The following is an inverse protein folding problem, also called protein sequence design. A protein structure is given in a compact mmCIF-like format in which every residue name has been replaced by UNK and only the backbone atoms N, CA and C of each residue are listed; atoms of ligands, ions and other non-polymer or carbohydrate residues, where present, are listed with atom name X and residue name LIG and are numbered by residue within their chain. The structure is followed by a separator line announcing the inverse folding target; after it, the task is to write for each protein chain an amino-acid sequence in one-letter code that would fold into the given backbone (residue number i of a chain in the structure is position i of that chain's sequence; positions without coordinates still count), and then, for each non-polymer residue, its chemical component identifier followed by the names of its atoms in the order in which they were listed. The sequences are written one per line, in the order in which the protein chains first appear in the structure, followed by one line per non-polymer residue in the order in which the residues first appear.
data_IF_672136864111
#
_entry.id   IF_672136864111
#
_cell.length_a   1.000
_cell.length_b   1.000
_cell.length_c   1.000
_cell.angle_alpha   90.00
_cell.angle_beta   90.00
_cell.angle_gamma   90.00
#
_symmetry.space_group_name_H-M   'P 1'
#
loop_
_entity.id
_entity.type
_entity.pdbx_description
1 polymer ?
#
# COMPACT_ATOMS: atom_id res chain seq x y z
N UNK A 1 10.05 -0.39 -26.91
CA UNK A 1 8.87 -0.51 -26.42
C UNK A 1 9.12 -1.18 -25.21
N UNK A 2 8.58 -1.12 -24.05
CA UNK A 2 8.18 0.07 -23.05
C UNK A 2 8.74 0.92 -22.12
N UNK A 3 7.81 2.30 -22.25
CA UNK A 3 8.34 2.90 -21.31
C UNK A 3 6.87 3.15 -20.37
N UNK A 4 7.33 2.76 -19.77
CA UNK A 4 6.01 2.89 -18.58
C UNK A 4 5.68 2.96 -16.87
N UNK A 5 6.62 3.49 -15.75
CA UNK A 5 6.64 3.76 -14.98
C UNK A 5 5.35 3.45 -13.90
N UNK A 6 5.43 3.06 -12.82
CA UNK A 6 4.59 3.35 -11.68
C UNK A 6 5.16 3.12 -10.79
N UNK A 7 6.24 3.97 -10.36
CA UNK A 7 6.44 4.59 -8.90
C UNK A 7 5.64 5.74 -8.34
N UNK A 8 4.21 4.94 -7.67
CA UNK A 8 3.27 5.69 -7.12
C UNK A 8 2.53 5.75 -5.70
N UNK A 9 3.21 6.33 -4.80
CA UNK A 9 2.74 6.06 -3.19
C UNK A 9 3.43 6.99 -2.66
N UNK A 10 3.81 8.40 -2.98
CA UNK A 10 3.92 9.33 -2.20
C UNK A 10 3.44 10.54 -2.92
N UNK A 11 2.26 11.07 -2.05
CA UNK A 11 1.99 11.99 -2.19
C UNK A 11 1.24 12.71 -0.65
N UNK A 12 1.88 13.24 -0.03
CA UNK A 12 1.56 14.29 1.14
C UNK A 12 1.21 15.22 0.75
N UNK A 13 0.50 16.00 1.60
CA UNK A 13 -0.67 17.16 1.83
C UNK A 13 -1.50 17.14 0.65
N UNK A 14 -2.36 17.00 1.46
CA UNK A 14 -4.20 17.65 1.97
C UNK A 14 -4.98 16.61 2.40
N UNK A 15 -5.39 16.77 3.79
CA UNK A 15 -6.12 16.11 4.82
C UNK A 15 -5.91 14.75 5.21
N UNK A 16 -5.27 14.66 6.10
CA UNK A 16 -5.20 13.81 7.02
C UNK A 16 -5.21 11.70 6.47
N UNK A 17 -5.62 11.80 5.54
CA UNK A 17 -6.05 10.11 5.13
C UNK A 17 -5.57 9.95 3.86
N UNK A 18 -4.97 8.85 3.41
CA UNK A 18 -4.46 8.06 2.62
C UNK A 18 -5.42 8.15 1.25
N UNK A 19 -5.40 8.71 -0.12
CA UNK A 19 -5.88 8.89 -0.90
C UNK A 19 -6.61 7.66 -1.46
N UNK A 20 -5.30 6.35 -1.13
CA UNK A 20 -5.76 5.10 -2.16
C UNK A 20 -6.71 4.02 -1.12
N UNK A 21 -6.15 4.16 -0.28
CA UNK A 21 -7.00 3.43 0.82
C UNK A 21 -8.33 4.04 1.71
N UNK A 22 -8.62 5.21 1.62
CA UNK A 22 -9.11 6.29 2.30
C UNK A 22 -9.11 6.10 3.80
N UNK A 23 -8.34 5.89 4.01
CA UNK A 23 -8.32 5.50 5.70
C UNK A 23 -8.37 4.27 6.46
N UNK A 24 -8.92 3.37 5.26
CA UNK A 24 -8.91 2.01 5.58
C UNK A 24 -8.10 1.20 5.70
N UNK A 25 -6.85 2.00 5.38
CA UNK A 25 -5.59 0.31 5.12
C UNK A 25 -5.49 -0.40 4.67
N UNK A 26 -6.62 -1.08 3.61
CA UNK A 26 -6.93 -1.91 3.02
C UNK A 26 -7.38 -1.60 1.51
N UNK A 27 -7.11 -2.34 0.64
CA UNK A 27 -7.63 -2.02 -0.61
C UNK A 27 -7.68 -3.38 -1.97
N UNK A 28 -8.77 -3.58 -2.46
CA UNK A 28 -9.15 -5.00 -3.32
C UNK A 28 -8.04 -4.67 -4.21
N UNK A 29 -7.62 -5.85 -4.19
CA UNK A 29 -6.27 -6.56 -5.38
C UNK A 29 -7.46 -6.49 -6.73
N UNK A 30 -6.19 -5.33 -7.57
CA UNK A 30 -6.34 -5.51 -9.36
C UNK A 30 -5.94 -6.99 -9.94
N UNK A 31 -6.72 -7.52 -9.66
CA UNK A 31 -6.64 -9.26 -10.45
C UNK A 31 -7.09 -9.61 -11.16
N UNK A 32 -7.35 -10.03 -12.31
CA UNK A 32 -8.00 -10.70 -13.00
C UNK A 32 -9.39 -11.76 -12.47
N UNK A 33 -10.39 -11.78 -13.45
CA UNK A 33 -10.93 -13.15 -13.22
C UNK A 33 -10.61 -14.46 -13.11
N UNK A 34 -10.90 -15.19 -12.24
CA UNK A 34 -10.37 -15.96 -12.68
C UNK A 34 -9.09 -16.63 -11.66
N UNK A 35 -8.25 -15.24 -11.44
CA UNK A 35 -7.15 -15.35 -10.39
C UNK A 35 -7.75 -15.45 -9.00
N UNK A 36 -6.66 -16.68 -7.96
CA UNK A 36 -7.27 -16.90 -6.45
C UNK A 36 -7.14 -15.57 -5.99
N UNK A 37 -6.35 -14.33 -6.30
CA UNK A 37 -6.37 -13.27 -5.53
C UNK A 37 -7.46 -11.84 -5.81
N UNK A 38 -8.76 -12.66 -7.39
CA UNK A 38 -9.36 -11.97 -7.33
C UNK A 38 -10.86 -11.31 -6.05
N UNK A 39 -10.39 -10.47 -5.55
CA UNK A 39 -11.72 -9.92 -5.10
C UNK A 39 -11.10 -9.82 -3.60
N UNK A 40 -9.91 -10.53 -3.26
CA UNK A 40 -8.98 -10.36 -1.83
C UNK A 40 -8.65 -8.48 -1.13
N UNK A 41 -9.05 -8.98 0.09
CA UNK A 41 -8.35 -7.29 0.33
C UNK A 41 -6.50 -7.60 0.91
N UNK A 42 -5.92 -6.80 0.36
CA UNK A 42 -4.40 -6.75 0.09
C UNK A 42 -4.39 -5.22 1.17
N UNK A 43 -3.10 -5.11 2.20
CA UNK A 43 -2.73 -4.32 2.72
C UNK A 43 -2.38 -2.83 1.75
N UNK A 44 -2.84 -1.73 1.66
CA UNK A 44 -2.66 -0.66 0.92
C UNK A 44 -0.92 -0.51 1.36
N UNK A 45 -0.54 0.09 0.61
CA UNK A 45 0.98 0.79 1.11
C UNK A 45 1.17 1.91 1.78
N UNK A 46 0.39 2.45 2.09
CA UNK A 46 0.95 3.45 3.59
C UNK A 46 0.53 2.60 4.76
N UNK A 47 -0.14 1.30 4.96
CA UNK A 47 0.11 0.36 6.03
C UNK A 47 1.16 -0.70 5.72
N UNK A 48 1.49 -0.87 4.64
CA UNK A 48 2.93 -1.50 4.46
C UNK A 48 4.15 -0.73 4.84
N UNK A 49 4.03 0.59 4.66
CA UNK A 49 5.08 1.21 4.73
C UNK A 49 5.73 1.75 6.21
N UNK A 50 3.88 1.64 6.92
CA UNK A 50 3.93 1.89 8.42
C UNK A 50 4.50 0.45 8.91
N UNK A 51 4.22 -0.54 8.84
CA UNK A 51 4.45 -1.90 9.46
C UNK A 51 6.52 -1.74 9.12
N UNK A 52 7.01 -1.67 7.89
CA UNK A 52 8.49 -1.37 7.81
C UNK A 52 8.99 -1.09 8.84
N UNK A 53 8.51 0.77 8.85
CA UNK A 53 9.06 1.40 9.80
C UNK A 53 8.99 0.72 10.97
N UNK A 54 8.48 0.24 11.42
CA UNK A 54 8.16 -0.06 12.99
C UNK A 54 8.50 -1.37 12.88
N UNK A 55 8.83 -2.27 12.18
CA UNK A 55 9.88 -3.34 12.27
C UNK A 55 11.59 -2.80 12.05
N UNK A 56 11.84 -1.85 11.30
CA UNK A 56 13.08 -0.96 11.47
C UNK A 56 13.58 -0.62 12.90
N UNK A 57 12.33 0.05 13.69
CA UNK A 57 12.06 0.35 15.12
C UNK A 57 12.60 -0.55 15.62
N UNK A 58 11.73 -1.86 16.01
CA UNK A 58 12.34 -3.01 16.85
C UNK A 58 13.35 -3.34 16.57
N UNK A 59 14.05 -3.78 15.66
CA UNK A 59 14.87 -4.30 15.23
C UNK A 59 16.31 -3.16 16.31
N UNK A 60 16.19 -1.93 16.00
CA UNK A 60 17.44 -1.09 16.62
C UNK A 60 17.34 -1.02 17.99
N UNK A 61 16.28 -1.74 18.88
CA UNK A 61 16.11 -1.16 19.94
C UNK A 61 16.85 -2.77 21.13
N UNK A 62 16.68 -3.21 19.83
CA UNK A 62 17.47 -5.13 20.25
C UNK A 62 19.24 -4.62 21.09
#
# INVERSE_FOLDING_TARGET
MTPKAKRKGKKQAAESVCPTCKGLGYVRANAPVGDPDFGKLVPCSCRLAELGERRVVSLRNL
#
